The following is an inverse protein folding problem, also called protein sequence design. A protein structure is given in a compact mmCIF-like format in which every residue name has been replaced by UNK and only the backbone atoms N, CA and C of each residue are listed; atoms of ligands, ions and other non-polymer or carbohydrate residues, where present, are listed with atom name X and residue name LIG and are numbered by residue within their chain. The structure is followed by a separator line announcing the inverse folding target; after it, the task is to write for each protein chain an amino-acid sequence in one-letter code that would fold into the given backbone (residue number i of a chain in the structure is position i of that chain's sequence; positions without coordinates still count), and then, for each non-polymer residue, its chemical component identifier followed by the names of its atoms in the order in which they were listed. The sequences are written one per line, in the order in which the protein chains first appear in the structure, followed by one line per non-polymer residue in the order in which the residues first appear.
data_IF_883536422359
#
_entry.id   IF_883536422359
#
_cell.length_a   1.000
_cell.length_b   1.000
_cell.length_c   1.000
_cell.angle_alpha   90.00
_cell.angle_beta   90.00
_cell.angle_gamma   90.00
#
_symmetry.space_group_name_H-M   'P 1'
#
loop_
_entity.id
_entity.type
_entity.pdbx_description
1 polymer ?
#
# COMPACT_ATOMS: atom_id res chain seq x y z
N UNK A 1 3.04 -46.29 -28.66
CA UNK A 1 2.41 -44.77 -29.72
C UNK A 1 0.63 -45.24 -29.59
N UNK A 2 0.24 -44.08 -28.85
CA UNK A 2 -1.29 -44.27 -28.33
C UNK A 2 -2.09 -44.34 -29.74
N UNK A 3 -3.28 -45.22 -29.61
CA UNK A 3 -3.94 -45.35 -31.17
C UNK A 3 -4.89 -44.01 -31.33
N UNK A 4 -5.39 -44.04 -32.46
CA UNK A 4 -5.65 -42.54 -32.81
C UNK A 4 -7.24 -42.29 -31.96
N UNK A 5 -7.71 -43.83 -32.22
CA UNK A 5 -9.40 -43.83 -31.30
C UNK A 5 -8.96 -42.84 -29.71
N UNK A 6 -7.73 -43.46 -29.12
CA UNK A 6 -7.51 -43.53 -27.89
C UNK A 6 -7.21 -41.84 -27.75
N UNK A 7 -6.68 -41.03 -28.48
CA UNK A 7 -6.10 -39.88 -28.91
C UNK A 7 -6.88 -38.86 -27.87
N UNK A 8 -8.21 -39.26 -29.35
CA UNK A 8 -9.24 -38.23 -28.67
C UNK A 8 -10.12 -38.33 -27.77
N UNK A 9 -10.31 -39.57 -27.40
CA UNK A 9 -10.61 -39.70 -26.07
C UNK A 9 -9.56 -39.43 -24.67
N UNK A 10 -8.22 -39.84 -24.97
CA UNK A 10 -7.64 -38.80 -23.62
C UNK A 10 -7.23 -37.49 -23.64
N UNK A 11 -7.07 -37.03 -24.77
CA UNK A 11 -7.08 -35.56 -25.25
C UNK A 11 -8.72 -34.61 -24.49
N UNK A 12 -9.57 -35.35 -24.94
CA UNK A 12 -10.69 -34.70 -24.70
C UNK A 12 -10.86 -34.99 -22.45
N UNK A 13 -10.14 -35.95 -22.06
CA UNK A 13 -10.08 -36.42 -20.67
C UNK A 13 -9.21 -35.27 -19.98
N UNK A 14 -7.61 -34.74 -20.83
CA UNK A 14 -6.85 -34.25 -20.79
C UNK A 14 -6.73 -32.57 -19.96
N UNK A 15 -8.20 -31.96 -20.73
CA UNK A 15 -8.19 -30.83 -19.83
C UNK A 15 -8.53 -30.49 -18.77
N UNK A 16 -7.67 -30.29 -18.43
CA UNK A 16 -7.97 -29.94 -16.82
C UNK A 16 -8.50 -28.09 -16.59
N UNK A 17 -10.04 -28.47 -16.06
CA UNK A 17 -11.04 -27.67 -15.51
C UNK A 17 -10.57 -26.24 -15.03
N UNK A 18 -10.86 -25.14 -15.93
CA UNK A 18 -10.31 -24.04 -15.52
C UNK A 18 -10.28 -23.82 -13.70
N UNK A 19 -9.37 -23.40 -13.19
CA UNK A 19 -9.08 -22.66 -11.89
C UNK A 19 -9.88 -21.74 -11.01
N UNK A 20 -10.33 -21.92 -9.67
CA UNK A 20 -11.39 -20.66 -9.50
C UNK A 20 -11.06 -19.73 -9.59
N UNK A 21 -9.59 -19.36 -9.52
CA UNK A 21 -8.55 -18.18 -9.64
C UNK A 21 -9.38 -17.62 -11.29
N UNK A 22 -9.05 -18.57 -12.12
CA UNK A 22 -8.90 -18.30 -13.41
C UNK A 22 -10.79 -17.82 -13.90
N UNK A 23 -11.37 -18.50 -13.90
CA UNK A 23 -12.83 -18.11 -13.50
C UNK A 23 -12.81 -16.65 -13.00
N UNK A 24 -12.35 -16.33 -11.93
CA UNK A 24 -12.85 -14.92 -11.22
C UNK A 24 -12.48 -13.81 -11.97
N UNK A 25 -10.55 -14.59 -12.28
CA UNK A 25 -10.03 -13.52 -12.96
C UNK A 25 -10.11 -12.99 -14.81
N UNK A 26 -10.87 -14.26 -15.62
CA UNK A 26 -11.83 -14.18 -16.59
C UNK A 26 -13.09 -13.51 -16.50
N UNK A 27 -14.03 -13.39 -15.52
CA UNK A 27 -14.88 -12.98 -15.21
C UNK A 27 -14.38 -11.39 -15.25
N UNK A 28 -13.67 -10.89 -14.77
CA UNK A 28 -13.45 -9.61 -14.06
C UNK A 28 -13.06 -9.01 -15.35
N UNK A 29 -12.09 -9.70 -16.21
CA UNK A 29 -11.96 -8.91 -17.52
C UNK A 29 -13.13 -9.39 -18.58
N UNK A 30 -14.08 -9.70 -18.34
CA UNK A 30 -15.48 -9.93 -19.31
C UNK A 30 -14.68 -10.54 -20.50
N UNK A 31 -14.60 -11.98 -19.78
CA UNK A 31 -14.03 -13.36 -21.44
C UNK A 31 -15.41 -14.25 -20.65
N UNK A 32 -15.19 -14.61 -19.31
CA UNK A 32 -16.58 -15.03 -19.31
C UNK A 32 -17.79 -14.40 -18.59
N UNK A 33 -18.95 -14.95 -19.54
CA UNK A 33 -20.21 -14.69 -18.79
C UNK A 33 -20.61 -14.69 -17.45
N UNK A 34 -21.69 -14.67 -17.23
CA UNK A 34 -22.46 -15.07 -15.62
C UNK A 34 -22.74 -16.48 -16.09
N UNK A 35 -23.37 -16.63 -16.99
CA UNK A 35 -23.65 -18.57 -16.90
C UNK A 35 -22.49 -19.04 -17.64
N UNK A 36 -21.17 -19.30 -18.48
CA UNK A 36 -20.23 -19.74 -18.56
C UNK A 36 -19.26 -19.40 -17.02
N UNK A 37 -19.36 -18.79 -16.11
CA UNK A 37 -18.76 -19.11 -14.67
C UNK A 37 -19.55 -20.04 -14.06
N UNK A 38 -20.83 -20.01 -14.08
CA UNK A 38 -21.50 -21.05 -13.36
C UNK A 38 -21.40 -22.99 -14.00
N UNK A 39 -21.66 -22.74 -15.44
CA UNK A 39 -20.57 -23.93 -15.85
C UNK A 39 -19.35 -24.50 -15.70
N UNK A 40 -18.21 -23.15 -15.54
CA UNK A 40 -16.92 -23.52 -15.18
C UNK A 40 -16.96 -24.56 -13.60
N UNK A 41 -17.96 -23.41 -12.66
CA UNK A 41 -18.06 -23.98 -11.49
C UNK A 41 -18.89 -25.97 -11.43
N UNK A 42 -19.76 -26.10 -12.66
CA UNK A 42 -19.78 -27.59 -12.66
C UNK A 42 -18.62 -28.61 -12.98
N UNK A 43 -17.73 -27.90 -14.36
CA UNK A 43 -16.78 -28.59 -14.81
C UNK A 43 -16.05 -28.99 -13.43
N UNK A 44 -15.69 -28.10 -12.48
CA UNK A 44 -14.65 -28.39 -11.13
C UNK A 44 -15.53 -29.17 -10.75
N UNK A 45 -16.86 -29.55 -10.47
CA UNK A 45 -17.65 -30.67 -9.76
C UNK A 45 -18.09 -30.25 -8.70
N UNK A 46 -18.56 -28.70 -8.70
CA UNK A 46 -19.33 -27.69 -7.85
C UNK A 46 -21.07 -28.82 -7.49
N UNK A 47 -22.00 -29.24 -6.65
CA UNK A 47 -23.31 -28.69 -6.84
C UNK A 47 -24.04 -27.50 -7.02
N UNK A 48 -25.10 -28.11 -7.67
CA UNK A 48 -26.27 -26.88 -8.73
C UNK A 48 -26.31 -25.67 -7.33
N UNK A 49 -26.40 -25.91 -6.23
CA UNK A 49 -26.30 -24.86 -5.27
C UNK A 49 -24.94 -23.88 -4.87
N UNK A 50 -24.22 -25.03 -4.85
CA UNK A 50 -22.95 -24.16 -4.70
C UNK A 50 -22.40 -23.63 -5.83
N UNK A 51 -22.45 -24.15 -6.91
CA UNK A 51 -21.97 -23.44 -8.19
C UNK A 51 -23.00 -22.02 -8.42
N UNK A 52 -24.05 -21.95 -7.81
CA UNK A 52 -24.86 -20.65 -8.03
C UNK A 52 -24.43 -19.51 -7.17
N UNK A 53 -24.80 -20.06 -5.52
CA UNK A 53 -23.51 -19.52 -4.49
C UNK A 53 -22.30 -18.77 -5.26
N UNK A 54 -21.13 -19.54 -6.05
CA UNK A 54 -19.43 -18.81 -6.21
C UNK A 54 -19.97 -18.42 -6.95
N UNK A 55 -20.89 -18.24 -8.67
CA UNK A 55 -21.10 -17.61 -9.38
C UNK A 55 -21.73 -16.25 -8.85
N UNK A 56 -23.02 -16.27 -7.65
CA UNK A 56 -23.12 -15.00 -7.62
C UNK A 56 -22.35 -13.59 -6.84
N UNK A 57 -21.13 -14.98 -6.06
CA UNK A 57 -19.96 -14.30 -5.00
C UNK A 57 -19.01 -13.69 -6.24
N UNK A 58 -18.78 -13.82 -6.88
CA UNK A 58 -17.97 -13.98 -8.31
C UNK A 58 -18.31 -12.62 -8.85
N UNK A 59 -19.75 -12.29 -9.64
CA UNK A 59 -20.40 -11.24 -9.72
C UNK A 59 -19.99 -10.11 -8.83
N UNK A 60 -20.70 -10.50 -6.95
CA UNK A 60 -20.63 -9.15 -6.34
C UNK A 60 -19.22 -8.90 -6.10
N UNK A 61 -18.07 -10.11 -6.08
CA UNK A 61 -16.88 -9.29 -5.95
C UNK A 61 -16.31 -8.32 -7.32
N UNK A 62 -16.54 -8.77 -8.49
CA UNK A 62 -16.10 -7.94 -9.91
C UNK A 62 -17.28 -7.15 -10.35
N UNK A 63 -18.40 -6.92 -9.50
CA UNK A 63 -19.09 -5.84 -9.21
C UNK A 63 -18.32 -4.55 -9.65
N UNK A 64 -18.64 -3.35 -10.51
CA UNK A 64 -18.10 -2.30 -10.54
C UNK A 64 -18.20 -2.02 -8.43
N UNK A 65 -17.14 -1.70 -8.31
CA UNK A 65 -17.47 -0.96 -6.91
C UNK A 65 -18.15 0.45 -7.34
N UNK A 66 -19.62 0.53 -6.70
CA UNK A 66 -19.82 2.00 -6.87
C UNK A 66 -19.03 3.01 -6.64
N UNK A 67 -18.76 4.03 -7.51
CA UNK A 67 -17.92 5.14 -7.25
C UNK A 67 -18.02 5.02 -5.90
N UNK A 68 -17.78 5.24 -4.79
CA UNK A 68 -18.23 6.30 -3.57
C UNK A 68 -17.38 7.02 -3.16
N UNK A 69 -18.52 8.11 -4.21
CA UNK A 69 -17.82 9.68 -3.95
C UNK A 69 -18.05 10.05 -2.69
N UNK A 70 -18.13 9.17 -1.77
CA UNK A 70 -18.49 9.37 -0.45
C UNK A 70 -16.90 9.10 0.16
N UNK A 71 -16.43 7.79 -0.67
CA UNK A 71 -14.78 8.10 0.08
C UNK A 71 -13.65 9.21 -0.33
N UNK A 72 -14.41 9.23 -1.97
CA UNK A 72 -13.58 10.69 -2.32
C UNK A 72 -14.39 12.06 -1.33
N UNK A 73 -15.60 12.11 -0.97
CA UNK A 73 -16.09 13.27 -0.07
C UNK A 73 -15.22 13.30 1.40
N UNK A 74 -14.92 11.68 1.87
CA UNK A 74 -13.91 11.95 3.04
C UNK A 74 -12.46 12.31 2.87
N UNK A 75 -12.29 12.62 1.83
CA UNK A 75 -10.41 13.65 1.21
C UNK A 75 -11.17 14.78 0.94
N UNK A 76 -11.51 15.46 1.51
CA UNK A 76 -11.67 17.12 1.03
C UNK A 76 -10.06 17.11 0.98
N UNK A 77 -9.26 16.96 0.25
CA UNK A 77 -7.61 16.85 -0.22
C UNK A 77 -7.34 18.57 -0.24
N UNK A 78 -6.45 19.02 0.44
CA UNK A 78 -6.02 19.89 -0.26
C UNK A 78 -6.15 20.63 -1.59
N UNK A 79 -5.69 19.87 -2.84
CA UNK A 79 -6.14 19.80 -4.08
C UNK A 79 -7.65 20.12 -4.46
N UNK A 80 -8.40 19.39 -3.85
CA UNK A 80 -9.98 19.93 -4.54
C UNK A 80 -10.18 20.96 -3.76
N UNK A 81 -9.50 21.84 -2.37
CA UNK A 81 -10.29 23.13 -2.44
C UNK A 81 -9.72 23.85 -3.19
N UNK A 82 -8.13 24.02 -3.76
CA UNK A 82 -7.87 25.13 -4.14
C UNK A 82 -8.08 24.86 -5.56
N UNK A 83 -8.65 23.93 -6.38
CA UNK A 83 -9.39 23.30 -7.49
C UNK A 83 -11.01 24.06 -7.77
N UNK A 84 -11.79 24.07 -6.42
CA UNK A 84 -12.55 25.12 -6.43
C UNK A 84 -12.51 26.63 -6.46
N UNK A 85 -11.15 26.81 -5.55
CA UNK A 85 -10.73 28.24 -5.32
C UNK A 85 -10.87 28.78 -7.06
N UNK A 86 -9.97 28.23 -8.00
CA UNK A 86 -9.41 28.38 -9.17
C UNK A 86 -10.77 28.26 -10.30
N UNK A 87 -11.99 27.57 -10.07
CA UNK A 87 -13.11 27.42 -10.33
C UNK A 87 -14.11 28.41 -10.08
N UNK A 88 -13.43 29.19 -8.91
CA UNK A 88 -14.45 30.21 -8.28
C UNK A 88 -15.48 30.05 -7.52
N UNK A 89 -16.39 28.86 -6.97
CA UNK A 89 -16.89 27.80 -6.44
C UNK A 89 -16.85 28.14 -4.96
N UNK A 90 -15.48 28.43 -4.50
CA UNK A 90 -15.40 28.80 -3.17
C UNK A 90 -14.59 30.17 -3.18
N UNK A 91 -15.12 30.74 -2.39
CA UNK A 91 -14.28 32.31 -2.08
C UNK A 91 -12.59 32.13 -1.32
N UNK A 92 -11.94 33.14 -1.67
CA UNK A 92 -10.39 32.26 -0.76
C UNK A 92 -10.24 32.41 0.84
N UNK A 93 -11.44 33.39 1.57
CA UNK A 93 -11.60 33.16 2.86
C UNK A 93 -12.08 31.82 3.53
N UNK A 94 -13.09 31.16 2.42
CA UNK A 94 -13.23 29.71 2.64
C UNK A 94 -12.63 28.80 2.21
N UNK A 95 -11.71 29.37 1.20
CA UNK A 95 -10.54 28.22 1.03
C UNK A 95 -9.69 27.99 2.38
N UNK A 96 -9.07 29.24 2.36
CA UNK A 96 -8.14 29.32 3.50
C UNK A 96 -8.82 28.71 5.04
N UNK A 97 -9.88 28.61 5.46
CA UNK A 97 -10.39 28.23 6.67
C UNK A 97 -10.69 26.76 6.00
N UNK A 98 -10.88 26.23 5.35
CA UNK A 98 -10.87 25.13 4.93
C UNK A 98 -9.48 24.01 5.07
N UNK A 99 -8.28 24.71 4.78
CA UNK A 99 -7.25 24.14 4.29
C UNK A 99 -6.17 24.36 5.69
N UNK A 100 -6.46 25.68 7.25
CA UNK A 100 -5.82 25.84 7.97
C UNK A 100 -7.25 25.59 8.90
N UNK A 101 -7.51 24.38 9.49
CA UNK A 101 -8.69 24.75 10.67
C UNK A 101 -8.24 25.35 12.33
N UNK A 102 -6.75 25.30 12.25
CA UNK A 102 -6.21 25.48 13.81
C UNK A 102 -5.61 26.68 13.81
N UNK A 103 -5.58 27.54 13.10
CA UNK A 103 -5.33 29.17 12.86
C UNK A 103 -6.02 29.88 13.88
N UNK A 104 -6.14 29.96 15.02
CA UNK A 104 -6.95 30.97 15.17
C UNK A 104 -6.30 32.82 15.55
N UNK A 105 -7.28 33.38 14.56
CA UNK A 105 -6.84 34.80 14.25
C UNK A 105 -6.60 35.18 15.76
N UNK A 106 -5.29 35.62 16.52
CA UNK A 106 -4.52 36.26 17.39
C UNK A 106 -3.87 35.72 18.46
N UNK A 107 -3.72 34.52 18.28
CA UNK A 107 -2.09 33.88 18.87
C UNK A 107 -0.93 33.95 18.37
N UNK A 108 -0.36 35.12 18.28
CA UNK A 108 0.63 35.27 18.31
C UNK A 108 1.66 33.99 18.68
N UNK A 109 2.20 33.39 18.39
CA UNK A 109 2.97 32.24 18.40
C UNK A 109 4.15 32.92 18.27
N UNK A 110 4.64 33.05 19.93
CA UNK A 110 6.21 32.92 20.35
C UNK A 110 7.03 31.72 19.68
N UNK A 111 7.51 31.99 18.64
CA UNK A 111 8.48 30.77 18.60
C UNK A 111 9.69 30.99 19.32
N UNK A 112 9.51 30.53 20.70
CA UNK A 112 10.40 30.61 21.06
C UNK A 112 11.51 29.76 20.37
N UNK A 113 12.54 30.22 19.30
CA UNK A 113 13.51 29.97 19.11
C UNK A 113 14.15 28.81 20.27
N UNK A 114 14.13 27.60 20.56
CA UNK A 114 15.05 27.03 20.96
C UNK A 114 16.21 26.37 19.90
N UNK A 115 17.28 26.43 20.62
CA UNK A 115 18.82 26.69 19.76
C UNK A 115 18.62 25.70 18.70
N UNK A 116 18.42 26.19 17.47
CA UNK A 116 18.57 25.87 15.92
C UNK A 116 19.94 25.50 16.52
N UNK A 117 20.71 24.33 17.14
CA UNK A 117 22.00 23.83 17.07
C UNK A 117 22.12 23.64 15.47
N UNK A 118 22.91 24.59 14.06
CA UNK A 118 23.15 24.32 13.16
C UNK A 118 24.40 23.83 13.48
N UNK A 119 24.73 22.16 13.50
CA UNK A 119 26.00 22.15 13.26
C UNK A 119 25.53 20.23 13.01
N UNK A 120 25.59 20.08 11.92
CA UNK A 120 25.34 18.79 11.47
C UNK A 120 24.79 18.76 10.03
N UNK A 121 25.45 18.52 9.07
CA UNK A 121 25.82 18.43 7.01
C UNK A 121 24.32 18.78 6.63
N UNK A 122 24.11 19.57 6.23
CA UNK A 122 22.88 19.44 5.48
C UNK A 122 22.43 18.77 4.16
N UNK A 123 23.39 17.78 3.90
CA UNK A 123 23.44 17.49 2.99
C UNK A 123 22.96 15.60 2.73
N UNK A 124 23.28 15.01 3.95
CA UNK A 124 22.60 13.88 4.52
C UNK A 124 21.16 13.63 4.70
N UNK A 125 20.65 14.83 5.08
CA UNK A 125 19.43 14.75 5.74
C UNK A 125 18.49 14.93 4.62
N UNK A 126 19.04 15.64 2.94
CA UNK A 126 18.11 16.18 2.09
C UNK A 126 17.93 14.27 1.28
N UNK A 127 19.30 13.73 1.51
CA UNK A 127 19.00 12.25 0.75
C UNK A 127 18.38 11.77 1.26
N UNK A 128 18.51 11.05 2.79
CA UNK A 128 17.92 10.49 2.81
C UNK A 128 15.99 10.78 2.88
N UNK A 129 15.91 12.23 3.12
CA UNK A 129 14.44 12.46 2.56
C UNK A 129 13.74 11.77 1.50
N UNK A 130 14.99 11.75 0.60
CA UNK A 130 14.99 11.54 -1.00
C UNK A 130 14.32 10.16 -0.58
N UNK A 131 14.98 9.43 -0.25
CA UNK A 131 14.55 7.79 -0.09
C UNK A 131 13.56 7.42 0.74
N UNK A 132 13.03 8.00 1.76
CA UNK A 132 11.46 8.14 2.74
C UNK A 132 10.65 8.34 1.64
N UNK A 133 10.94 9.29 0.71
CA UNK A 133 9.57 9.39 -0.32
C UNK A 133 9.65 8.82 -1.40
N UNK A 134 10.60 7.50 -1.85
CA UNK A 134 9.95 6.89 -2.65
C UNK A 134 8.87 5.81 -2.58
N UNK A 135 7.81 5.85 -3.22
CA UNK A 135 6.77 4.57 -3.55
C UNK A 135 7.27 3.26 -3.20
N UNK A 136 6.65 2.66 -2.96
CA UNK A 136 6.74 0.94 -2.60
C UNK A 136 6.22 0.08 -3.70
N UNK A 137 5.64 0.76 -4.57
CA UNK A 137 5.52 0.50 -5.95
C UNK A 137 6.56 0.49 -7.04
N UNK A 138 7.69 1.01 -6.87
CA UNK A 138 9.07 1.33 -7.58
C UNK A 138 9.88 0.20 -7.11
N UNK A 139 9.54 -0.07 -5.90
CA UNK A 139 10.74 -1.28 -5.03
C UNK A 139 10.57 -2.76 -5.55
N UNK A 140 9.59 -3.13 -6.62
CA UNK A 140 9.16 -4.40 -6.75
C UNK A 140 8.87 -5.42 -5.74
N UNK A 141 7.91 -5.19 -4.97
CA UNK A 141 8.36 -6.62 -3.76
C UNK A 141 7.10 -6.92 -4.23
N UNK A 142 7.11 -8.89 -3.31
CA UNK A 142 6.64 -10.03 -4.20
C UNK A 142 5.00 -9.34 -3.87
N UNK A 143 4.09 -10.15 -4.52
CA UNK A 143 2.58 -9.67 -4.36
C UNK A 143 2.04 -9.98 -3.01
N UNK A 144 2.80 -10.96 -2.53
CA UNK A 144 2.74 -11.16 -1.11
C UNK A 144 2.78 -10.27 -0.24
N UNK A 145 4.06 -9.37 -0.32
CA UNK A 145 4.40 -8.22 0.69
C UNK A 145 3.54 -7.23 0.32
N UNK A 146 3.28 -6.75 -1.29
CA UNK A 146 2.59 -5.42 -1.75
C UNK A 146 0.84 -5.46 -1.00
N UNK A 147 0.36 -6.85 -1.03
CA UNK A 147 -0.97 -7.04 -0.52
C UNK A 147 -1.08 -6.96 0.74
N UNK A 148 0.28 -6.80 1.34
CA UNK A 148 0.16 -6.65 3.18
C UNK A 148 0.67 -5.07 3.24
N UNK A 149 1.00 -4.72 2.64
CA UNK A 149 1.01 -3.33 2.66
C UNK A 149 -0.05 -2.54 2.46
N UNK A 150 -0.86 -2.80 1.25
CA UNK A 150 -1.96 -2.64 0.61
C UNK A 150 -2.94 -2.60 2.07
N UNK A 151 -3.35 -3.62 2.71
CA UNK A 151 -3.94 -3.88 3.76
C UNK A 151 -3.87 -3.11 5.27
N UNK A 152 -2.29 -2.71 5.48
CA UNK A 152 -1.85 -1.87 5.91
C UNK A 152 -2.02 -0.51 5.56
N UNK A 153 -2.41 -0.02 4.33
CA UNK A 153 -2.47 1.19 4.00
C UNK A 153 -0.84 1.76 4.06
N UNK A 154 0.31 1.02 3.65
CA UNK A 154 1.35 1.59 3.81
C UNK A 154 1.80 1.97 2.37
N UNK A 155 2.42 3.58 2.03
CA UNK A 155 2.71 3.62 0.34
C UNK A 155 3.86 4.07 0.19
N UNK A 156 4.26 4.57 1.61
CA UNK A 156 6.29 5.21 0.98
C UNK A 156 6.96 3.99 1.67
N UNK A 157 7.73 4.03 1.58
CA UNK A 157 9.30 3.33 2.70
C UNK A 157 9.22 4.29 3.82
N UNK A 158 8.90 5.49 4.02
CA UNK A 158 9.06 6.45 5.18
C UNK A 158 7.66 5.92 6.37
N UNK A 159 7.25 5.42 5.70
CA UNK A 159 5.99 4.85 6.24
C UNK A 159 6.33 3.26 7.27
N UNK A 160 7.00 2.64 6.11
CA UNK A 160 7.27 1.27 6.48
C UNK A 160 8.05 1.22 7.01
N UNK A 161 9.01 2.07 7.48
CA UNK A 161 10.40 2.21 8.52
C UNK A 161 10.03 2.67 9.81
N UNK A 162 8.48 3.33 9.85
CA UNK A 162 8.37 3.25 11.22
C UNK A 162 7.82 1.88 11.90
N UNK A 163 7.36 1.34 11.11
CA UNK A 163 7.08 -0.21 11.71
C UNK A 163 8.35 -0.96 12.40
N UNK A 164 8.09 -1.55 13.23
CA UNK A 164 9.06 -2.33 14.03
C UNK A 164 8.67 -3.87 13.42
N UNK A 165 9.89 -4.67 13.11
CA UNK A 165 9.92 -6.20 12.78
C UNK A 165 8.26 -7.02 13.49
N UNK A 166 8.05 -6.67 14.71
CA UNK A 166 7.70 -7.48 15.48
C UNK A 166 5.99 -7.32 15.08
N UNK A 167 5.52 -5.81 14.92
CA UNK A 167 4.66 -5.06 14.35
C UNK A 167 4.02 -5.76 12.69
N UNK A 168 5.19 -5.38 11.94
CA UNK A 168 4.87 -6.39 10.88
C UNK A 168 4.59 -7.83 10.80
N UNK A 169 5.33 -8.55 11.58
CA UNK A 169 4.87 -9.89 11.80
C UNK A 169 3.49 -10.66 12.48
N UNK A 170 2.82 -8.91 13.16
CA UNK A 170 1.59 -8.96 13.25
C UNK A 170 0.25 -8.91 12.35
N UNK A 171 0.76 -8.19 11.32
CA UNK A 171 -0.15 -7.69 9.69
C UNK A 171 -0.77 -9.08 9.32
N UNK A 172 -1.64 -9.39 9.23
CA UNK A 172 -2.84 -10.18 8.72
C UNK A 172 -1.91 -10.66 7.19
N UNK A 173 -1.15 -12.05 6.80
CA UNK A 173 -0.54 -12.71 5.35
C UNK A 173 0.96 -12.02 5.77
N UNK A 174 0.80 -11.75 6.75
CA UNK A 174 2.44 -11.32 6.49
C UNK A 174 3.27 -12.10 7.40
N UNK A 175 4.11 -12.86 6.30
CA UNK A 175 5.32 -14.39 6.65
C UNK A 175 7.10 -13.84 6.72
N UNK A 176 7.50 -14.78 7.44
CA UNK A 176 8.99 -14.75 7.65
C UNK A 176 9.79 -14.51 6.14
N UNK A 177 9.11 -15.09 5.15
CA UNK A 177 9.75 -14.48 3.78
C UNK A 177 9.46 -13.47 3.15
N UNK A 178 8.28 -12.62 3.61
CA UNK A 178 8.08 -11.11 3.53
C UNK A 178 9.41 -10.23 4.42
N UNK A 179 9.37 -10.73 5.45
CA UNK A 179 10.30 -9.49 5.79
C UNK A 179 11.45 -9.60 6.01
N UNK A 180 12.06 -10.26 5.30
CA UNK A 180 13.41 -10.76 4.62
C UNK A 180 13.66 -10.20 3.42
N UNK A 181 12.42 -10.27 2.72
CA UNK A 181 12.73 -9.34 1.33
C UNK A 181 12.55 -7.61 1.77
N UNK A 182 11.90 -7.71 2.92
CA UNK A 182 11.40 -5.91 2.64
C UNK A 182 13.23 -5.50 3.68
N UNK A 183 13.70 -6.38 4.27
CA UNK A 183 14.77 -6.21 4.83
C UNK A 183 16.20 -6.21 4.01
N UNK A 184 16.05 -6.76 3.23
CA UNK A 184 16.79 -6.97 1.79
C UNK A 184 16.74 -5.36 1.24
N UNK A 185 15.69 -5.21 0.95
CA UNK A 185 14.92 -3.99 0.10
C UNK A 185 15.64 -2.77 0.63
N UNK A 186 15.27 -2.74 2.14
CA UNK A 186 15.65 -1.31 2.80
C UNK A 186 17.43 -1.30 2.58
N UNK A 187 17.90 -2.97 2.93
CA UNK A 187 19.26 -2.87 3.06
C UNK A 187 20.03 -2.15 1.77
N UNK A 188 19.62 -2.31 0.67
CA UNK A 188 19.91 -1.42 -0.78
C UNK A 188 19.90 -0.28 -0.88
N UNK A 189 18.90 0.05 -0.10
CA UNK A 189 18.37 1.83 0.13
C UNK A 189 19.58 2.18 1.23
N UNK A 190 20.15 1.16 2.23
CA UNK A 190 20.76 1.95 3.41
C UNK A 190 20.09 2.10 4.42
N UNK A 191 18.63 2.03 4.60
CA UNK A 191 17.99 2.28 5.90
C UNK A 191 17.68 0.73 6.55
N UNK A 192 17.28 1.51 7.61
CA UNK A 192 16.81 -0.27 8.44
C UNK A 192 15.03 -0.06 9.09
N UNK A 193 14.37 -0.89 9.45
CA UNK A 193 13.06 -0.90 10.22
C UNK A 193 13.28 -0.27 11.48
N UNK A 194 12.47 0.38 11.96
CA UNK A 194 12.31 1.21 13.38
C UNK A 194 13.13 2.47 13.42
N UNK A 195 13.41 3.01 11.96
CA UNK A 195 13.96 4.56 12.35
C UNK A 195 13.73 5.49 12.81
N UNK A 196 12.75 5.47 13.12
CA UNK A 196 12.07 6.70 14.07
C UNK A 196 12.67 6.49 15.65
N UNK A 197 13.62 6.01 15.95
CA UNK A 197 14.20 5.76 17.15
C UNK A 197 15.61 6.35 16.93
N UNK A 198 16.08 5.95 15.74
CA UNK A 198 17.81 5.94 15.38
C UNK A 198 17.86 7.35 15.11
N UNK A 199 17.31 8.46 14.46
CA UNK A 199 17.45 9.47 13.97
C UNK A 199 17.42 10.22 15.43
N UNK A 200 16.79 9.66 16.76
CA UNK A 200 16.74 10.29 18.41
C UNK A 200 18.29 10.30 18.20
N UNK A 201 18.69 9.01 18.20
CA UNK A 201 19.79 8.24 19.65
C UNK A 201 21.41 8.70 18.53
N UNK A 202 21.16 8.80 17.76
CA UNK A 202 22.41 8.96 16.51
C UNK A 202 22.85 10.30 17.07
N UNK A 203 22.27 11.54 16.98
CA UNK A 203 22.52 12.35 17.47
C UNK A 203 22.84 13.13 18.91
N UNK A 204 22.26 12.24 19.77
CA UNK A 204 23.04 12.27 21.59
C UNK A 204 23.96 11.52 21.34
N UNK A 205 24.44 10.06 20.72
CA UNK A 205 25.84 9.64 20.87
C UNK A 205 27.04 10.37 20.63
N UNK A 206 26.88 11.45 19.54
CA UNK A 206 28.16 11.91 18.87
C UNK A 206 28.23 13.16 19.28
N UNK A 207 27.31 14.15 20.74
CA UNK A 207 27.36 15.39 21.05
C UNK A 207 28.17 15.12 22.55
N UNK A 208 28.04 14.11 23.18
CA UNK A 208 28.73 13.64 24.24
C UNK A 208 30.38 13.29 24.11
N UNK A 209 30.88 13.10 23.08
CA UNK A 209 32.42 12.42 23.06
C UNK A 209 33.39 13.02 22.62
N UNK A 210 32.71 15.20 22.82
CA UNK A 210 33.84 15.96 22.58
C UNK A 210 34.45 16.83 23.76
N UNK A 211 33.41 17.08 25.14
CA UNK A 211 34.01 17.09 26.48
C UNK A 211 34.01 16.36 27.12
N UNK A 212 35.64 16.56 27.12
CA UNK A 212 36.12 15.16 28.27
C UNK A 212 37.79 15.53 28.09
N UNK A 213 38.78 16.48 28.02
CA UNK A 213 40.52 16.61 28.25
C UNK A 213 40.22 17.25 29.66
N UNK A 214 40.43 16.70 31.03
CA UNK A 214 41.44 17.34 31.75
C UNK A 214 42.61 17.44 31.88
N UNK A 215 43.14 18.43 31.97
CA UNK A 215 44.57 19.30 31.86
C UNK A 215 45.93 17.78 32.06
#
# INVERSE_FOLDING_TARGET
DVMPFWRDKLTQIAFSPLTRIDIRRMHKVEVLTEEEVNRAYHDIGYSDLNAERLTAFTLRLNAPKAKDDVDELAKLTRASVLGFFEDGIINADKARSLLQPDLQPGKRVQIQAGPRDAAGTPEIDAELQRKLNIVLEELEFSVRSTNCFESAKVTTIGQLARYTEADLLQLRSFGKTSLREVKRKLDELALSLGMAAAVRLATVALTLRTSGKPT
#
